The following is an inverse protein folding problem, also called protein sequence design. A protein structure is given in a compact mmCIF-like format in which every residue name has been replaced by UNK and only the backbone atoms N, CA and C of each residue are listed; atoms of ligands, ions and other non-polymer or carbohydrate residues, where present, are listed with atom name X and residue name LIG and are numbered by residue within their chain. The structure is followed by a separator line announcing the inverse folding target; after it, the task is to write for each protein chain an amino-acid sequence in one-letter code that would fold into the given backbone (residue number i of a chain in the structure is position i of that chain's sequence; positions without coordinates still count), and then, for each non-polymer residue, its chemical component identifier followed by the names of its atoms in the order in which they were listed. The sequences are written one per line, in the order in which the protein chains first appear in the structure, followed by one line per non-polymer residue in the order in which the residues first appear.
data_IF_234340585303
#
_entry.id   IF_234340585303
#
_cell.length_a   1.000
_cell.length_b   1.000
_cell.length_c   1.000
_cell.angle_alpha   90.00
_cell.angle_beta   90.00
_cell.angle_gamma   90.00
#
_symmetry.space_group_name_H-M   'P 1'
#
loop_
_entity.id
_entity.type
_entity.pdbx_description
1 polymer ?
#
# COMPACT_ATOMS: atom_id res chain seq x y z
N UNK A 1 30.43 -0.67 12.21
CA UNK A 1 30.67 0.54 11.97
C UNK A 1 29.99 1.55 10.37
N UNK A 2 30.26 0.42 9.41
CA UNK A 2 30.22 0.91 8.02
C UNK A 2 28.83 0.36 7.50
N UNK A 3 28.12 -0.87 8.13
CA UNK A 3 26.74 -0.79 8.03
C UNK A 3 26.14 -0.35 8.31
N UNK A 4 25.71 0.51 9.74
CA UNK A 4 24.93 1.44 9.72
C UNK A 4 24.45 2.92 9.05
N UNK A 5 25.78 2.50 8.35
CA UNK A 5 25.73 4.05 7.29
C UNK A 5 25.06 3.72 5.79
N UNK A 6 24.56 2.68 5.68
CA UNK A 6 24.19 1.76 4.57
C UNK A 6 22.29 1.88 4.85
N UNK A 7 22.72 1.33 6.14
CA UNK A 7 20.93 0.87 6.98
C UNK A 7 20.35 2.63 6.55
N UNK A 8 21.07 3.71 6.72
CA UNK A 8 20.72 4.92 7.47
C UNK A 8 20.37 5.42 6.13
N UNK A 9 20.98 5.40 5.09
CA UNK A 9 21.25 5.65 3.54
C UNK A 9 19.73 5.06 3.11
N UNK A 10 19.58 3.80 3.41
CA UNK A 10 18.60 3.00 2.83
C UNK A 10 17.17 3.18 3.16
N UNK A 11 16.85 3.55 4.50
CA UNK A 11 15.75 4.17 5.37
C UNK A 11 15.92 5.69 4.12
N UNK A 12 16.68 6.60 4.46
CA UNK A 12 16.44 7.53 3.85
C UNK A 12 15.79 7.62 2.39
N UNK A 13 16.68 6.93 1.80
CA UNK A 13 15.83 6.28 0.23
C UNK A 13 14.59 5.52 0.10
N UNK A 14 14.33 4.72 0.94
CA UNK A 14 12.43 4.38 1.17
C UNK A 14 11.83 5.55 1.33
N UNK A 15 12.04 6.53 2.56
CA UNK A 15 11.13 7.28 2.79
C UNK A 15 10.89 8.19 2.39
N UNK A 16 11.84 8.85 1.28
CA UNK A 16 11.43 9.30 -0.10
C UNK A 16 10.70 8.56 -1.25
N UNK A 17 10.78 7.27 -1.22
CA UNK A 17 9.73 7.00 -2.24
C UNK A 17 8.67 6.55 -1.23
N UNK A 18 8.29 6.41 -0.38
CA UNK A 18 7.13 6.95 0.48
C UNK A 18 6.63 8.09 0.54
N UNK A 19 7.20 9.15 0.72
CA UNK A 19 6.97 10.72 0.46
C UNK A 19 6.00 10.98 -0.32
N UNK A 20 5.98 10.18 -1.88
CA UNK A 20 5.01 10.33 -3.08
C UNK A 20 3.69 9.29 -2.83
N UNK A 21 3.29 8.42 -1.74
CA UNK A 21 2.43 7.60 -1.95
C UNK A 21 1.59 8.58 -1.18
N UNK A 22 0.04 7.95 -1.05
CA UNK A 22 -0.74 8.53 0.18
C UNK A 22 -0.91 7.39 1.24
N UNK A 23 -1.07 7.98 2.33
CA UNK A 23 -0.89 6.59 3.86
C UNK A 23 -1.79 5.90 3.65
N UNK A 24 -1.52 4.71 3.87
CA UNK A 24 -2.12 3.49 3.69
C UNK A 24 -2.00 2.80 5.36
N UNK A 25 -3.36 3.11 5.61
CA UNK A 25 -4.08 3.12 6.81
C UNK A 25 -4.81 2.18 6.61
N UNK A 26 -4.77 0.91 6.92
CA UNK A 26 -5.91 -0.23 6.81
C UNK A 26 -6.54 -0.75 8.13
N UNK A 27 -7.76 -0.61 8.24
CA UNK A 27 -8.53 -1.06 9.59
C UNK A 27 -9.48 -2.18 8.47
N UNK A 28 -9.45 -3.02 9.30
CA UNK A 28 -9.91 -4.80 8.75
C UNK A 28 -11.55 -4.65 8.95
N UNK A 29 -12.15 -3.30 9.87
CA UNK A 29 -13.16 -3.54 9.78
C UNK A 29 -14.04 -1.76 8.85
N UNK A 30 -13.00 -1.41 8.19
CA UNK A 30 -13.53 -0.24 7.07
C UNK A 30 -13.54 -0.87 6.23
N UNK A 31 -14.61 -0.54 5.67
CA UNK A 31 -15.40 -1.32 4.40
C UNK A 31 -14.60 -1.06 2.98
N UNK A 32 -14.04 0.88 3.29
CA UNK A 32 -13.55 1.00 2.20
C UNK A 32 -11.76 0.97 2.35
N UNK A 33 -11.56 0.13 2.83
CA UNK A 33 -10.22 -0.62 3.09
C UNK A 33 -9.38 -1.50 1.37
N UNK A 34 -10.26 -1.53 0.75
CA UNK A 34 -10.05 -2.12 -0.32
C UNK A 34 -9.87 -1.14 -1.54
N UNK A 35 -10.43 -0.07 -1.50
CA UNK A 35 -10.87 1.29 -2.53
C UNK A 35 -8.74 1.74 -1.94
N UNK A 36 -8.98 1.78 -0.90
CA UNK A 36 -7.19 2.19 0.14
C UNK A 36 -6.14 1.82 -0.64
N UNK A 37 -6.56 0.43 -0.61
CA UNK A 37 -5.30 -0.73 -0.88
C UNK A 37 -5.02 -0.65 -2.51
N UNK A 38 -6.37 -0.44 -3.30
CA UNK A 38 -6.48 -0.34 -4.34
C UNK A 38 -5.50 1.00 -4.89
N UNK A 39 -6.33 2.28 -4.96
CA UNK A 39 -5.05 3.55 -4.86
C UNK A 39 -3.79 3.79 -4.52
N UNK A 40 -3.69 3.10 -3.41
CA UNK A 40 -2.04 2.53 -3.16
C UNK A 40 -1.45 2.38 -4.09
N UNK A 41 -1.68 0.95 -4.57
CA UNK A 41 -1.38 -0.16 -5.70
C UNK A 41 -1.24 0.62 -6.91
N UNK A 42 -1.99 1.91 -7.20
CA UNK A 42 -2.10 2.53 -8.67
C UNK A 42 -0.74 3.86 -8.39
N UNK A 43 -0.91 4.20 -7.14
CA UNK A 43 -0.25 5.35 -6.92
C UNK A 43 1.73 4.94 -6.92
N UNK A 44 1.90 3.67 -6.38
CA UNK A 44 2.71 3.02 -6.80
C UNK A 44 3.28 2.63 -8.02
N UNK A 45 2.54 2.39 -9.00
CA UNK A 45 2.57 2.26 -10.97
C UNK A 45 2.78 2.91 -11.39
N UNK A 46 1.98 4.43 -10.74
CA UNK A 46 2.29 5.83 -11.56
C UNK A 46 3.53 6.25 -11.00
N UNK A 47 4.33 5.79 -10.04
CA UNK A 47 5.94 6.35 -9.66
C UNK A 47 6.51 6.42 -11.36
N UNK A 48 7.39 7.85 -11.36
CA UNK A 48 8.37 7.66 -12.18
C UNK A 48 9.46 7.49 -12.11
N UNK A 49 10.06 7.49 -10.93
CA UNK A 49 11.23 6.62 -10.59
C UNK A 49 11.16 5.05 -10.51
N UNK A 50 11.90 4.67 -11.11
CA UNK A 50 11.55 2.71 -11.12
C UNK A 50 12.44 2.44 -10.23
N UNK A 51 13.49 3.17 -9.81
CA UNK A 51 14.25 2.92 -8.28
C UNK A 51 13.18 2.63 -7.44
N UNK A 52 12.41 3.76 -6.78
CA UNK A 52 11.10 3.79 -5.67
C UNK A 52 10.45 2.35 -6.05
N UNK A 53 9.94 1.91 -7.53
CA UNK A 53 9.17 1.04 -8.01
C UNK A 53 9.75 -0.08 -7.35
N UNK A 54 11.05 -0.10 -7.86
CA UNK A 54 11.85 -1.66 -7.07
C UNK A 54 11.94 -1.88 -5.28
N UNK A 55 12.46 -0.94 -5.20
CA UNK A 55 12.24 -0.77 -3.47
C UNK A 55 10.66 -0.48 -2.67
N UNK A 56 9.75 -0.63 -3.72
CA UNK A 56 8.23 -0.44 -2.87
C UNK A 56 8.00 -2.11 -3.37
N UNK A 57 8.57 -2.50 -3.98
CA UNK A 57 7.59 -4.11 -4.69
C UNK A 57 7.38 -5.17 -3.40
N UNK A 58 8.14 -4.94 -2.94
CA UNK A 58 7.80 -6.26 -1.28
C UNK A 58 6.84 -5.45 -0.97
N UNK A 59 6.38 -4.34 -0.57
CA UNK A 59 5.39 -3.57 0.10
C UNK A 59 3.78 -4.29 -1.03
N UNK A 60 4.20 -3.55 -2.18
CA UNK A 60 3.13 -3.75 -3.68
C UNK A 60 2.63 -5.53 -2.92
N UNK A 61 3.73 -6.38 -3.05
CA UNK A 61 3.33 -7.90 -3.09
C UNK A 61 2.34 -8.41 -1.99
N UNK A 62 2.79 -7.44 -0.30
CA UNK A 62 2.25 -7.67 0.73
C UNK A 62 0.42 -7.21 0.49
N UNK A 63 0.70 -6.03 0.25
CA UNK A 63 -0.78 -4.87 -0.09
C UNK A 63 -1.74 -6.05 -0.97
N UNK A 64 -0.76 -6.52 -2.22
CA UNK A 64 -1.80 -7.59 -3.24
C UNK A 64 -2.56 -8.40 -2.31
N UNK A 65 -1.31 -9.15 -1.65
CA UNK A 65 -1.76 -9.96 -0.91
C UNK A 65 -3.07 -10.00 0.20
N UNK A 66 -3.24 -8.74 0.72
CA UNK A 66 -4.13 -9.02 1.66
C UNK A 66 -4.97 -8.38 1.03
N UNK A 67 -5.22 -7.61 0.01
CA UNK A 67 -6.59 -7.70 -0.81
C UNK A 67 -7.34 -9.10 -1.25
N UNK A 68 -6.73 -9.55 -1.74
CA UNK A 68 -6.57 -11.20 -1.79
C UNK A 68 -7.55 -11.75 -0.81
N UNK A 69 -6.92 -12.15 0.40
CA UNK A 69 -7.22 -11.99 1.36
C UNK A 69 -8.71 -11.58 1.81
N UNK A 70 -8.91 -10.39 2.05
CA UNK A 70 -9.71 -9.38 2.55
C UNK A 70 -11.10 -9.74 1.57
N UNK A 71 -10.51 -9.80 0.20
CA UNK A 71 -11.65 -9.71 -0.97
C UNK A 71 -12.04 -11.40 -0.67
N UNK A 72 -11.71 -12.40 -0.72
CA UNK A 72 -11.83 -14.03 -0.56
C UNK A 72 -12.44 -14.03 1.24
N UNK A 73 -12.85 -13.30 2.56
CA UNK A 73 -12.94 -13.62 3.65
C UNK A 73 -14.30 -13.03 3.75
N UNK A 74 -13.98 -11.17 3.56
CA UNK A 74 -15.24 -10.30 3.59
C UNK A 74 -16.36 -10.36 2.48
N UNK A 75 -16.20 -11.46 1.27
CA UNK A 75 -16.74 -11.85 0.18
C UNK A 75 -18.47 -12.21 0.81
N UNK A 76 -18.80 -12.68 1.78
CA UNK A 76 -20.11 -12.95 2.17
C UNK A 76 -20.38 -11.79 3.27
N UNK A 77 -19.91 -10.96 3.85
CA UNK A 77 -20.30 -9.18 4.25
C UNK A 77 -20.89 -8.25 3.49
N UNK A 78 -21.99 -8.45 3.65
CA UNK A 78 -22.87 -7.10 2.60
C UNK A 78 -22.07 -5.94 2.89
N UNK A 79 -21.61 -5.58 4.09
CA UNK A 79 -20.44 -4.46 4.22
C UNK A 79 -19.68 -4.29 3.10
N UNK A 80 -19.18 -5.01 2.62
CA UNK A 80 -18.23 -5.40 2.02
C UNK A 80 -18.34 -4.61 0.39
N UNK A 81 -19.38 -5.05 -0.05
CA UNK A 81 -20.20 -4.75 -1.22
C UNK A 81 -20.80 -3.32 -1.22
N UNK A 82 -21.55 -3.33 -0.30
CA UNK A 82 -22.03 -1.58 -0.20
C UNK A 82 -20.98 -0.51 -0.56
N UNK A 83 -20.20 -0.27 -0.37
CA UNK A 83 -19.00 0.44 -1.21
C UNK A 83 -19.78 2.01 -0.95
N UNK A 84 -19.93 2.69 -0.53
CA UNK A 84 -20.27 4.66 0.14
C UNK A 84 -19.16 4.78 0.50
N UNK A 85 -17.50 4.21 -0.21
CA UNK A 85 -16.07 5.46 -0.19
C UNK A 85 -16.41 6.02 -1.31
N UNK A 86 -17.28 7.09 -1.29
CA UNK A 86 -17.27 8.06 -1.81
C UNK A 86 -16.53 9.53 -1.02
N UNK A 87 -15.50 9.65 -2.11
CA UNK A 87 -14.40 10.89 -1.47
C UNK A 87 -14.37 11.63 -0.21
N UNK A 88 -14.13 11.37 1.31
CA UNK A 88 -13.88 12.21 2.34
C UNK A 88 -12.26 12.89 2.02
#
# INVERSE_FOLDING_TARGET
SSDLRGDQEDFLYTKRCTSQLPDLYIDVHDSCMVSKMRDYLLAVENLTDRRCQYTLDSTVRLVRRLFIIMAKFCQAEPAFWTNKCSLL
#
